data_IF_057655330973
#
_entry.id   IF_057655330973
#
_cell.length_a   1.000
_cell.length_b   1.000
_cell.length_c   1.000
_cell.angle_alpha   90.00
_cell.angle_beta   90.00
_cell.angle_gamma   90.00
#
_symmetry.space_group_name_H-M   'P 1'
#
loop_
_entity.id
_entity.type
_entity.pdbx_description
1 polymer ?
#
# COMPACT_ATOMS: atom_id res chain seq x y z
N UNK A 1 -7.30 17.36 67.90
CA UNK A 1 -7.14 17.42 66.49
C UNK A 1 -6.04 17.90 65.65
N UNK A 2 -5.79 16.73 64.93
CA UNK A 2 -4.73 16.41 64.00
C UNK A 2 -4.99 15.04 63.44
N UNK A 3 -4.87 15.22 61.82
CA UNK A 3 -4.86 13.93 61.30
C UNK A 3 -5.53 13.91 60.23
N UNK A 4 -5.48 15.20 59.41
CA UNK A 4 -6.21 15.53 57.80
C UNK A 4 -5.74 15.72 57.01
N UNK A 5 -4.47 16.29 56.66
CA UNK A 5 -3.54 17.12 55.82
C UNK A 5 -2.86 16.13 55.15
N UNK A 6 -2.34 14.89 55.23
CA UNK A 6 -1.24 13.86 54.35
C UNK A 6 -2.37 13.24 53.11
N UNK A 7 -3.53 12.73 53.77
CA UNK A 7 -4.51 12.12 52.83
C UNK A 7 -4.71 13.12 51.66
N UNK A 8 -4.77 14.23 51.86
CA UNK A 8 -5.10 15.48 50.05
C UNK A 8 -4.04 15.53 49.50
N UNK A 9 -2.79 15.41 50.18
CA UNK A 9 -1.69 15.89 49.59
C UNK A 9 -1.21 15.07 48.51
N UNK A 10 -1.59 13.26 49.00
CA UNK A 10 -1.51 12.18 48.26
C UNK A 10 -2.47 11.95 46.99
N UNK A 11 -3.63 12.46 47.11
CA UNK A 11 -4.92 12.26 46.42
C UNK A 11 -4.18 13.24 44.95
N UNK A 12 -3.71 14.72 45.36
CA UNK A 12 -3.64 15.60 44.43
C UNK A 12 -1.85 14.71 43.63
N UNK A 13 -0.86 14.35 44.61
CA UNK A 13 0.05 13.79 43.54
C UNK A 13 -0.59 12.70 42.91
N UNK A 14 -1.24 12.26 43.09
CA UNK A 14 -1.88 11.33 42.17
C UNK A 14 -2.57 11.32 40.92
N UNK A 15 -2.89 12.95 41.19
CA UNK A 15 -3.67 13.17 39.97
C UNK A 15 -2.92 13.77 39.24
N UNK A 16 -1.75 14.53 39.86
CA UNK A 16 -0.62 15.22 38.41
C UNK A 16 -0.05 14.02 38.14
N UNK A 17 -0.07 12.75 38.49
CA UNK A 17 0.59 11.48 38.03
C UNK A 17 -0.15 10.67 37.02
N UNK A 18 -1.68 11.32 36.37
CA UNK A 18 -2.75 11.01 35.71
C UNK A 18 -2.74 11.94 34.65
N UNK A 19 -1.51 13.12 34.03
CA UNK A 19 -1.66 13.74 32.87
C UNK A 19 -0.58 12.93 31.88
N UNK A 20 -1.28 11.47 31.67
CA UNK A 20 -0.44 11.28 30.41
C UNK A 20 -0.02 11.70 29.83
N UNK A 21 1.51 11.31 29.16
CA UNK A 21 2.16 11.52 28.09
C UNK A 21 1.11 11.25 26.57
N UNK A 22 0.80 12.55 26.10
CA UNK A 22 0.21 12.99 24.75
C UNK A 22 0.78 12.24 23.96
N UNK A 23 -0.27 11.36 22.66
CA UNK A 23 0.24 10.62 21.61
C UNK A 23 1.06 12.01 20.89
N UNK A 24 2.20 11.80 20.14
CA UNK A 24 2.52 12.64 19.09
C UNK A 24 1.22 12.68 17.47
N UNK A 25 1.41 13.83 17.05
CA UNK A 25 0.63 13.86 15.99
C UNK A 25 1.32 13.59 14.99
N UNK A 26 0.97 12.70 14.11
CA UNK A 26 1.53 12.42 12.83
C UNK A 26 0.74 12.94 11.58
N UNK A 27 1.64 13.63 11.09
CA UNK A 27 0.12 14.59 9.47
C UNK A 27 1.88 13.99 8.09
N UNK A 28 1.05 12.66 7.94
CA UNK A 28 1.56 12.53 6.48
C UNK A 28 1.17 12.95 4.98
N UNK A 29 2.01 13.21 4.15
CA UNK A 29 1.71 14.64 2.58
C UNK A 29 2.44 13.15 1.60
N UNK A 30 2.11 13.39 1.11
CA UNK A 30 2.57 12.58 -0.32
C UNK A 30 2.69 13.70 -1.83
N UNK A 31 4.03 13.49 -2.44
CA UNK A 31 4.33 14.42 -3.38
C UNK A 31 3.17 14.33 -4.97
N UNK A 32 2.56 13.30 -4.70
CA UNK A 32 1.43 13.13 -5.90
C UNK A 32 0.31 12.40 -5.08
N UNK A 33 -0.52 12.81 -5.14
CA UNK A 33 -2.18 12.35 -4.99
C UNK A 33 -2.51 11.48 -6.17
N UNK A 34 -2.34 12.10 -7.26
CA UNK A 34 -2.61 10.85 -8.79
C UNK A 34 -1.63 10.63 -9.52
N UNK A 35 -1.29 9.42 -10.00
CA UNK A 35 -0.27 8.70 -10.79
C UNK A 35 -0.67 8.24 -11.76
N UNK A 36 -0.46 9.29 -13.36
CA UNK A 36 -1.06 8.72 -14.50
C UNK A 36 -0.17 7.55 -14.92
N UNK A 37 -1.07 6.18 -15.59
CA UNK A 37 -0.12 4.94 -16.28
C UNK A 37 -0.81 5.62 -17.57
N UNK A 38 0.48 6.27 -18.39
CA UNK A 38 0.54 6.34 -19.95
C UNK A 38 0.67 4.82 -20.87
N UNK A 39 0.79 4.77 -21.87
CA UNK A 39 0.97 4.38 -23.12
C UNK A 39 2.55 4.66 -22.61
N UNK A 40 3.50 3.77 -22.41
CA UNK A 40 5.05 3.86 -22.27
C UNK A 40 5.13 4.35 -20.72
N UNK A 41 4.69 3.74 -19.90
CA UNK A 41 4.92 4.11 -18.20
C UNK A 41 5.86 3.07 -17.88
N UNK A 42 6.78 4.01 -17.52
CA UNK A 42 8.27 3.04 -17.00
C UNK A 42 8.35 2.58 -15.44
N UNK A 43 7.12 3.24 -14.96
CA UNK A 43 6.85 3.57 -12.69
C UNK A 43 7.06 5.07 -12.71
N UNK A 44 7.07 5.08 -11.54
CA UNK A 44 6.41 6.14 -10.78
C UNK A 44 7.59 6.10 -9.46
N UNK A 45 8.47 7.05 -8.90
CA UNK A 45 8.67 7.24 -7.56
C UNK A 45 7.81 8.37 -6.55
N UNK A 46 7.36 7.87 -5.43
CA UNK A 46 5.93 8.38 -4.92
C UNK A 46 6.91 8.46 -3.70
N UNK A 47 6.92 10.17 -2.74
CA UNK A 47 7.61 10.56 -1.91
C UNK A 47 6.81 10.87 -1.19
N UNK A 48 6.78 9.95 -0.03
CA UNK A 48 6.18 9.86 1.10
C UNK A 48 6.54 10.53 2.09
N UNK A 49 6.06 11.69 2.84
CA UNK A 49 6.88 12.55 3.88
C UNK A 49 6.09 13.26 4.76
N UNK A 50 6.37 13.90 5.98
CA UNK A 50 5.31 14.34 7.04
C UNK A 50 6.09 14.88 8.26
N UNK A 51 5.52 15.52 8.74
CA UNK A 51 6.09 15.64 10.49
C UNK A 51 5.66 14.80 11.42
N UNK A 52 6.49 14.51 12.60
CA UNK A 52 6.09 14.35 14.12
C UNK A 52 6.13 15.39 14.87
N UNK A 53 4.64 15.78 14.96
CA UNK A 53 4.89 16.88 16.19
C UNK A 53 4.36 16.13 17.77
N UNK A 54 5.41 17.04 18.59
CA UNK A 54 5.44 16.20 20.14
C UNK A 54 4.54 17.01 20.65
N UNK A 55 3.01 16.48 21.73
CA UNK A 55 2.79 17.88 22.50
C UNK A 55 3.52 18.29 23.28
N UNK A 56 5.23 17.88 23.50
CA UNK A 56 5.72 19.12 24.60
C UNK A 56 6.37 19.61 23.62
N UNK A 57 6.44 20.16 22.24
CA UNK A 57 7.28 20.85 21.88
C UNK A 57 8.56 20.81 20.62
N UNK A 58 9.14 19.80 21.26
CA UNK A 58 10.74 19.54 21.55
C UNK A 58 10.92 18.56 20.45
N UNK A 59 11.81 18.24 19.54
CA UNK A 59 12.96 17.49 18.88
C UNK A 59 12.10 16.05 19.06
N UNK A 60 11.26 16.04 18.52
CA UNK A 60 10.29 14.59 18.48
C UNK A 60 10.10 13.25 17.47
N UNK A 61 10.60 13.80 16.43
CA UNK A 61 10.71 12.43 15.24
C UNK A 61 12.66 11.86 15.53
N UNK A 62 13.49 12.56 16.74
CA UNK A 62 14.74 11.67 16.61
C UNK A 62 14.17 10.36 17.68
N UNK A 63 13.51 10.38 18.87
CA UNK A 63 12.86 9.25 19.62
C UNK A 63 12.17 8.68 18.82
N UNK A 64 11.63 8.34 17.51
CA UNK A 64 10.56 7.87 16.91
C UNK A 64 11.44 6.97 15.88
N UNK A 65 11.24 5.84 15.69
CA UNK A 65 11.19 4.74 14.47
C UNK A 65 10.10 4.80 13.82
N UNK A 66 10.45 5.30 12.27
CA UNK A 66 9.10 5.77 11.35
C UNK A 66 8.91 4.33 10.15
N UNK A 67 7.73 3.57 9.72
CA UNK A 67 7.60 2.49 9.00
C UNK A 67 6.64 3.20 8.27
N UNK A 68 6.59 3.33 6.94
CA UNK A 68 5.88 3.82 5.97
C UNK A 68 5.43 2.44 4.94
N UNK A 69 4.03 1.70 5.12
CA UNK A 69 3.37 0.74 4.53
C UNK A 69 2.85 1.53 3.46
N UNK A 70 3.24 1.14 2.11
CA UNK A 70 1.77 0.89 0.53
C UNK A 70 1.96 -0.03 0.37
N UNK A 71 0.50 -0.22 0.07
CA UNK A 71 -0.79 -1.18 0.15
C UNK A 71 -1.67 -0.95 -1.09
N UNK A 72 -1.26 -1.83 -2.44
CA UNK A 72 -2.18 -1.47 -4.02
C UNK A 72 -3.77 -1.99 -3.45
N UNK A 73 -4.30 -1.88 -4.58
CA UNK A 73 -5.96 -2.02 -4.29
C UNK A 73 -5.58 -4.00 -3.93
N UNK A 74 -6.78 -4.30 -3.41
CA UNK A 74 -6.50 -5.94 -3.06
C UNK A 74 -7.14 -6.73 -4.21
N UNK A 75 -6.77 -7.98 -4.49
CA UNK A 75 -7.18 -8.81 -5.37
C UNK A 75 -7.52 -9.85 -4.93
N UNK A 76 -8.16 -10.91 -5.69
CA UNK A 76 -8.31 -12.39 -5.78
C UNK A 76 -7.14 -12.61 -6.78
N UNK A 77 -6.45 -13.95 -5.70
CA UNK A 77 -5.15 -14.64 -6.86
C UNK A 77 -5.04 -15.78 -6.69
N UNK A 78 -5.50 -16.87 -7.34
CA UNK A 78 -4.92 -18.07 -7.52
C UNK A 78 -3.71 -18.19 -8.04
N UNK A 79 -2.85 -19.06 -7.06
CA UNK A 79 -1.36 -19.42 -6.76
C UNK A 79 -1.63 -21.01 -7.54
N UNK A 80 -0.58 -21.50 -8.94
CA UNK A 80 -0.59 -22.41 -9.15
C UNK A 80 0.50 -23.18 -8.63
N UNK A 81 0.85 -24.36 -8.39
CA UNK A 81 2.13 -25.20 -8.27
C UNK A 81 2.51 -25.68 -9.09
N UNK A 82 3.64 -25.74 -10.26
CA UNK A 82 4.09 -26.64 -10.90
C UNK A 82 5.08 -27.78 -10.83
N UNK A 83 4.33 -29.00 -10.61
CA UNK A 83 5.53 -30.50 -10.45
C UNK A 83 5.79 -30.89 -11.50
N UNK A 84 7.24 -31.64 -11.73
CA UNK A 84 7.35 -32.65 -12.70
C UNK A 84 6.85 -33.91 -12.17
N UNK A 85 5.78 -34.25 -12.92
CA UNK A 85 5.56 -35.33 -12.73
C UNK A 85 5.86 -36.28 -14.22
N UNK A 86 6.71 -37.83 -13.89
CA UNK A 86 6.97 -38.21 -15.60
C UNK A 86 7.66 -37.36 -16.72
N UNK A 87 8.23 -36.17 -16.00
CA UNK A 87 9.59 -35.56 -17.45
C UNK A 87 8.77 -34.42 -17.36
N UNK A 88 7.42 -34.15 -17.15
CA UNK A 88 6.13 -33.68 -17.97
C UNK A 88 6.33 -32.23 -16.77
N UNK A 89 6.34 -30.82 -16.85
CA UNK A 89 5.48 -30.05 -16.12
C UNK A 89 3.81 -29.92 -16.01
N UNK A 90 3.19 -30.54 -14.83
CA UNK A 90 1.73 -30.17 -14.81
C UNK A 90 1.57 -29.41 -13.16
N UNK A 91 0.53 -28.55 -13.59
CA UNK A 91 -0.21 -27.57 -12.06
C UNK A 91 -0.55 -28.83 -11.82
N UNK A 92 0.02 -28.97 -10.29
CA UNK A 92 0.09 -29.89 -9.35
C UNK A 92 -0.47 -29.76 -8.43
N UNK A 93 -1.06 -28.41 -7.80
CA UNK A 93 -1.22 -28.11 -6.72
C UNK A 93 -1.80 -26.62 -7.43
N UNK A 94 -3.07 -26.24 -6.57
CA UNK A 94 -3.11 -24.69 -6.51
C UNK A 94 -4.04 -23.87 -5.32
N UNK A 95 -4.08 -23.32 -4.61
CA UNK A 95 -4.66 -22.13 -3.78
C UNK A 95 -5.02 -20.84 -4.34
N UNK A 96 -6.12 -20.36 -3.90
CA UNK A 96 -6.63 -19.01 -4.34
C UNK A 96 -6.94 -18.09 -3.02
N UNK A 97 -6.18 -16.98 -3.37
CA UNK A 97 -6.15 -16.09 -2.18
C UNK A 97 -7.12 -14.93 -1.80
N UNK A 98 -8.79 -14.87 -1.02
CA UNK A 98 -9.02 -13.81 -1.56
C UNK A 98 -9.03 -12.72 -2.14
N UNK A 99 -7.89 -12.61 -0.71
CA UNK A 99 -7.78 -10.84 -0.38
C UNK A 99 -6.14 -10.33 -0.72
N UNK A 100 -5.43 -10.13 -1.54
CA UNK A 100 -3.91 -10.21 -1.80
C UNK A 100 -3.71 -9.06 -2.52
N UNK A 101 -2.98 -7.62 -1.50
CA UNK A 101 -2.42 -7.03 -2.46
C UNK A 101 -1.68 -6.80 -3.88
N UNK A 102 -2.58 -5.83 -4.31
CA UNK A 102 -1.61 -6.01 -6.06
C UNK A 102 -0.16 -5.51 -5.82
N UNK A 103 -0.10 -4.68 -4.75
CA UNK A 103 1.14 -3.86 -4.54
C UNK A 103 1.30 -3.51 -2.99
N UNK A 104 2.90 -3.89 -2.99
CA UNK A 104 2.96 -3.91 -0.67
C UNK A 104 4.48 -3.60 -1.04
N UNK A 105 4.26 -2.59 -0.27
CA UNK A 105 6.13 -1.80 -0.20
C UNK A 105 5.91 -1.10 1.45
N UNK A 106 7.10 -1.78 1.87
CA UNK A 106 7.37 -1.39 3.46
C UNK A 106 8.60 -0.80 3.02
N UNK A 107 9.07 0.72 3.83
CA UNK A 107 9.70 1.39 4.46
C UNK A 107 9.85 2.11 5.65
N UNK A 108 11.25 1.79 5.92
CA UNK A 108 11.74 1.64 7.55
C UNK A 108 12.62 2.67 7.82
N UNK A 109 12.64 3.14 9.05
CA UNK A 109 14.02 3.73 9.36
C UNK A 109 15.02 3.01 9.92
N UNK A 110 14.71 1.99 10.71
CA UNK A 110 15.79 0.72 10.90
C UNK A 110 15.22 -0.16 10.39
N UNK A 111 16.12 -1.40 10.23
CA UNK A 111 15.71 -2.63 10.33
C UNK A 111 14.30 -3.10 11.44
N UNK A 112 13.03 -3.84 10.57
CA UNK A 112 12.31 -3.79 11.82
C UNK A 112 12.27 -4.60 12.93
N UNK A 113 12.80 -5.63 12.84
CA UNK A 113 13.52 -6.56 13.83
C UNK A 113 14.14 -5.54 15.65
N UNK A 114 14.40 -4.90 14.67
CA UNK A 114 15.29 -3.55 15.80
C UNK A 114 14.47 -2.34 16.26
N UNK A 115 13.13 -2.52 15.55
CA UNK A 115 12.26 -1.43 15.27
C UNK A 115 11.28 -1.56 16.84
N UNK A 116 10.60 -3.48 16.34
CA UNK A 116 9.52 -3.60 16.93
C UNK A 116 9.59 -5.36 17.09
N UNK A 117 8.55 -5.94 18.49
CA UNK A 117 8.70 -7.46 18.67
C UNK A 117 8.02 -8.47 16.84
N UNK A 118 8.41 -9.05 17.14
CA UNK A 118 7.31 -10.00 15.67
C UNK A 118 6.30 -10.15 16.27
N UNK A 119 5.20 -10.02 17.26
CA UNK A 119 4.33 -9.66 18.05
C UNK A 119 3.45 -8.60 17.30
N UNK A 120 4.15 -7.14 17.59
CA UNK A 120 3.48 -5.87 16.83
C UNK A 120 3.80 -5.93 15.54
N UNK A 121 4.61 -6.30 14.87
CA UNK A 121 5.27 -6.64 13.24
C UNK A 121 3.99 -6.95 12.57
N UNK A 122 3.33 -8.71 13.45
CA UNK A 122 2.25 -8.96 12.67
C UNK A 122 0.87 -8.17 12.88
N UNK A 123 0.75 -7.45 13.89
CA UNK A 123 -0.34 -6.71 14.21
C UNK A 123 -0.51 -5.30 13.05
N UNK A 124 0.37 -5.34 12.95
CA UNK A 124 0.53 -3.64 12.20
C UNK A 124 0.92 -4.51 10.67
N UNK A 125 1.01 -5.70 10.63
CA UNK A 125 1.55 -5.82 9.06
C UNK A 125 3.09 -5.63 8.32
N UNK A 126 3.90 -4.48 9.53
CA UNK A 126 5.44 -4.06 9.35
C UNK A 126 5.93 -5.11 8.59
N UNK A 127 6.07 -5.51 7.39
CA UNK A 127 7.22 -6.35 7.09
C UNK A 127 6.24 -7.47 5.93
N UNK A 128 6.82 -8.58 4.78
CA UNK A 128 6.45 -8.63 3.87
C UNK A 128 6.17 -10.13 4.50
N UNK A 129 7.41 -10.50 5.75
CA UNK A 129 6.79 -11.64 6.48
C UNK A 129 5.76 -11.94 7.39
N UNK A 130 5.26 -11.04 7.63
CA UNK A 130 3.98 -10.56 8.47
C UNK A 130 2.98 -10.32 7.84
N UNK A 131 2.63 -10.07 6.44
CA UNK A 131 1.63 -9.89 5.03
C UNK A 131 0.39 -10.92 5.36
N UNK A 132 -0.61 -10.65 5.87
CA UNK A 132 -1.73 -11.58 5.70
C UNK A 132 -2.46 -11.65 4.49
N UNK A 133 -2.02 -13.14 4.27
CA UNK A 133 -2.76 -13.19 3.17
C UNK A 133 -4.43 -14.22 3.23
N UNK A 134 -5.53 -14.27 2.83
CA UNK A 134 -6.44 -14.99 2.99
C UNK A 134 -7.02 -15.51 2.26
N UNK A 135 -6.52 -17.26 2.55
CA UNK A 135 -6.73 -18.20 1.44
C UNK A 135 -8.73 -18.62 1.51
N UNK A 136 -8.65 -19.05 -0.06
CA UNK A 136 -10.03 -19.44 0.62
C UNK A 136 -10.30 -21.22 0.52
N UNK A 137 -10.98 -21.46 1.58
CA UNK A 137 -11.47 -22.64 1.75
C UNK A 137 -10.68 -23.03 3.31
N UNK A 138 -10.82 -24.50 3.50
CA UNK A 138 -10.50 -25.13 5.05
C UNK A 138 -8.67 -25.61 4.46
N UNK A 139 -7.66 -25.02 4.93
CA UNK A 139 -6.75 -25.27 4.18
C UNK A 139 -5.33 -25.83 5.66
N UNK A 140 -4.64 -26.87 5.33
CA UNK A 140 -3.81 -27.34 6.43
C UNK A 140 -2.83 -25.87 6.59
N UNK A 141 -2.25 -25.97 7.57
CA UNK A 141 -1.59 -24.49 7.89
C UNK A 141 -0.10 -24.79 7.02
N UNK A 142 0.56 -25.69 7.05
CA UNK A 142 1.60 -26.01 6.40
C UNK A 142 1.87 -25.83 5.30
N UNK A 143 0.87 -26.08 4.39
CA UNK A 143 0.24 -25.85 2.88
C UNK A 143 0.17 -24.52 2.71
N UNK A 144 -1.03 -23.69 3.05
CA UNK A 144 -0.81 -22.19 3.90
C UNK A 144 -0.06 -21.34 3.81
N UNK A 145 1.03 -21.97 4.65
CA UNK A 145 2.25 -21.40 4.99
C UNK A 145 3.37 -21.22 3.75
N UNK A 146 3.39 -22.44 2.82
CA UNK A 146 3.98 -23.24 1.64
C UNK A 146 3.30 -21.67 0.57
N UNK A 147 2.04 -22.12 0.51
CA UNK A 147 1.54 -21.23 -1.17
C UNK A 147 1.93 -19.29 -0.50
N UNK A 148 1.53 -19.13 0.66
CA UNK A 148 1.72 -17.29 1.12
C UNK A 148 3.04 -17.15 0.85
N UNK A 149 4.27 -17.81 1.12
CA UNK A 149 5.35 -17.54 0.83
C UNK A 149 5.77 -17.63 -0.47
N UNK A 150 5.03 -18.80 -1.22
CA UNK A 150 5.58 -18.77 -2.47
C UNK A 150 4.75 -17.40 -3.09
N UNK A 151 3.56 -17.08 -2.75
CA UNK A 151 3.46 -15.96 -3.63
C UNK A 151 3.71 -14.41 -3.31
N UNK A 152 4.16 -14.47 -1.93
CA UNK A 152 5.55 -13.26 -1.59
C UNK A 152 6.70 -13.31 -2.64
N UNK A 153 7.25 -14.73 -2.58
CA UNK A 153 8.45 -14.48 -3.17
C UNK A 153 7.84 -14.62 -4.98
N UNK A 154 6.86 -14.80 -5.69
CA UNK A 154 6.71 -14.11 -6.84
C UNK A 154 6.50 -12.77 -7.06
N UNK A 155 5.20 -11.75 -5.97
CA UNK A 155 5.48 -10.84 -6.29
C UNK A 155 6.86 -9.62 -6.11
N UNK A 156 7.95 -10.14 -4.88
CA UNK A 156 8.88 -9.90 -5.10
C UNK A 156 10.30 -9.90 -5.97
N UNK A 157 9.82 -11.04 -6.84
CA UNK A 157 10.33 -11.63 -8.53
C UNK A 157 9.89 -10.08 -9.54
N UNK A 158 8.47 -9.61 -9.30
CA UNK A 158 8.12 -9.01 -9.94
C UNK A 158 8.16 -7.28 -9.77
N UNK A 159 9.09 -7.62 -8.52
CA UNK A 159 8.95 -5.64 -8.20
C UNK A 159 7.54 -5.56 -7.53
N UNK A 160 6.61 -5.81 -7.23
CA UNK A 160 5.49 -5.94 -6.89
C UNK A 160 5.23 -5.78 -5.46
N UNK A 161 6.20 -6.77 -4.74
CA UNK A 161 6.27 -6.49 -3.34
C UNK A 161 7.71 -6.41 -3.07
N UNK A 162 7.89 -5.27 -1.85
CA UNK A 162 9.07 -4.59 -1.53
C UNK A 162 9.15 -4.83 -0.10
N UNK A 163 10.57 -4.28 0.53
CA UNK A 163 10.70 -4.02 1.72
C UNK A 163 12.25 -3.42 2.10
N UNK A 164 12.20 -1.90 1.99
CA UNK A 164 13.65 -1.26 2.23
C UNK A 164 13.74 -0.85 3.35
N UNK A 165 14.58 -1.47 3.83
CA UNK A 165 14.89 -1.12 5.28
C UNK A 165 15.98 0.15 5.58
N UNK A 166 16.41 0.54 6.49
CA UNK A 166 16.93 2.25 6.69
C UNK A 166 16.77 3.27 5.32
N UNK A 167 15.96 2.94 4.77
CA UNK A 167 15.17 3.87 3.39
C UNK A 167 14.42 5.25 4.17
N UNK A 168 13.95 5.03 4.89
CA UNK A 168 13.02 6.88 5.69
C UNK A 168 13.76 7.13 6.10
N UNK A 169 14.55 9.24 5.58
CA UNK A 169 15.23 9.84 6.30
C UNK A 169 14.34 10.62 7.17
N UNK A 170 14.94 10.65 8.46
CA UNK A 170 14.50 12.06 9.11
C UNK A 170 15.28 13.20 9.28
N UNK A 171 14.79 14.25 9.20
CA UNK A 171 15.45 15.89 8.64
C UNK A 171 14.77 16.10 10.06
N UNK A 172 16.26 17.23 10.36
CA UNK A 172 15.33 19.00 10.78
C UNK A 172 14.80 18.20 12.37
N UNK A 173 14.86 16.89 12.86
CA UNK A 173 14.35 16.27 14.38
C UNK A 173 12.61 16.37 14.40
N UNK A 174 12.22 16.69 13.10
CA UNK A 174 10.38 16.68 12.56
C UNK A 174 10.29 16.05 11.76
N UNK A 175 10.88 16.32 10.20
CA UNK A 175 10.39 15.61 9.45
C UNK A 175 10.78 14.46 9.21
N UNK A 176 9.93 13.58 8.39
CA UNK A 176 10.36 12.30 7.90
C UNK A 176 10.07 12.15 6.22
N UNK A 177 10.74 11.44 5.49
CA UNK A 177 10.77 11.09 4.08
C UNK A 177 11.01 9.50 3.78
N UNK A 178 10.29 9.08 2.94
CA UNK A 178 10.45 7.74 2.54
C UNK A 178 10.19 7.92 0.91
N UNK A 179 10.85 7.52 0.37
CA UNK A 179 10.76 7.02 -0.96
C UNK A 179 10.28 5.91 -1.47
N UNK A 180 9.27 5.41 -2.19
CA UNK A 180 8.71 4.19 -2.89
C UNK A 180 8.81 4.07 -4.61
N UNK A 181 9.28 3.32 -5.10
CA UNK A 181 8.95 3.34 -6.56
C UNK A 181 8.15 2.12 -6.83
N UNK A 182 7.16 2.49 -7.47
CA UNK A 182 6.12 1.92 -8.05
C UNK A 182 6.56 1.33 -9.42
N UNK A 183 6.53 0.10 -9.82
CA UNK A 183 6.74 -0.99 -11.36
C UNK A 183 6.03 -0.22 -12.47
N UNK A 184 6.21 0.10 -13.82
CA UNK A 184 5.60 -0.16 -14.31
C UNK A 184 4.09 -1.46 -14.59
N UNK A 185 4.43 -2.33 -13.91
CA UNK A 185 3.08 -3.31 -13.85
C UNK A 185 2.06 -3.36 -12.67
N UNK A 186 2.46 -1.69 -12.00
CA UNK A 186 1.31 -1.71 -10.82
C UNK A 186 -0.30 -1.89 -11.66
N UNK A 187 -0.99 -1.84 -10.70
CA UNK A 187 -2.94 -2.28 -10.90
C UNK A 187 -2.93 -0.71 -11.11
N UNK A 188 -3.96 -0.03 -11.28
CA UNK A 188 -4.66 0.91 -11.09
C UNK A 188 -5.84 0.85 -10.28
N UNK A 189 -6.08 2.10 -9.32
CA UNK A 189 -6.99 1.68 -8.26
C UNK A 189 -6.47 2.84 -7.51
N UNK A 190 -7.15 2.69 -6.27
CA UNK A 190 -6.62 3.28 -5.08
C UNK A 190 -5.79 2.74 -3.91
N UNK A 191 -4.31 2.95 -3.79
CA UNK A 191 -3.05 2.88 -2.81
C UNK A 191 -3.16 3.29 -1.86
N UNK A 192 -3.36 3.09 -0.32
CA UNK A 192 -2.89 3.63 0.49
C UNK A 192 -1.77 3.61 1.39
N UNK A 193 -0.95 4.22 1.34
CA UNK A 193 0.13 4.52 2.68
C UNK A 193 -0.56 4.91 4.10
N UNK A 194 0.01 4.08 4.70
CA UNK A 194 -0.10 4.40 6.40
C UNK A 194 0.84 4.09 6.96
N UNK A 195 1.73 5.14 7.71
CA UNK A 195 2.67 5.71 8.86
C UNK A 195 2.29 5.55 9.66
N UNK A 196 3.80 5.15 10.36
CA UNK A 196 3.78 4.20 12.07
C UNK A 196 4.95 5.18 12.45
N UNK A 197 3.97 5.77 13.38
CA UNK A 197 5.62 6.18 14.29
C UNK A 197 5.75 5.38 15.71
N UNK A 198 6.86 4.88 16.11
CA UNK A 198 6.81 3.79 16.82
C UNK A 198 7.68 4.31 18.03
N UNK A 199 7.95 3.92 19.47
CA UNK A 199 8.83 4.22 19.87
C UNK A 199 8.74 2.92 20.91
N UNK A 200 9.74 2.97 21.62
CA UNK A 200 10.22 2.08 22.34
C UNK A 200 9.63 0.57 22.18
N UNK A 201 9.47 0.17 20.61
CA UNK A 201 8.86 -1.07 20.79
C UNK A 201 6.76 -1.13 20.14
N UNK A 202 6.86 0.38 20.59
CA UNK A 202 5.17 0.69 20.36
C UNK A 202 4.94 1.32 19.32
N UNK A 203 4.25 1.11 18.97
CA UNK A 203 3.10 1.91 17.81
C UNK A 203 2.46 3.11 18.61
N UNK A 204 2.65 4.16 18.61
CA UNK A 204 2.41 5.46 19.14
C UNK A 204 1.16 6.24 18.61
N UNK A 205 1.63 6.49 17.15
CA UNK A 205 0.50 7.08 16.23
C UNK A 205 0.69 6.38 15.38
N UNK A 206 -0.44 6.59 13.87
CA UNK A 206 -0.83 6.33 13.01
C UNK A 206 -1.11 6.97 12.06
N UNK A 207 -1.13 6.81 10.66
CA UNK A 207 -1.63 7.97 9.88
C UNK A 207 -1.79 7.72 8.25
N UNK A 208 -3.08 7.96 7.81
CA UNK A 208 -3.25 7.30 6.54
C UNK A 208 -3.26 8.58 5.43
N UNK A 209 -2.73 8.02 4.17
CA UNK A 209 -2.48 8.94 2.96
C UNK A 209 -2.84 7.92 1.64
N UNK A 210 -3.48 8.85 0.85
CA UNK A 210 -4.53 7.83 -0.38
C UNK A 210 -3.54 8.14 -1.32
N UNK A 211 -3.50 7.80 -2.61
CA UNK A 211 -2.60 7.43 -3.98
C UNK A 211 -3.65 7.22 -4.83
N UNK A 212 -3.98 7.39 -5.94
CA UNK A 212 -4.89 7.11 -7.20
C UNK A 212 -3.80 7.36 -8.33
N UNK A 213 -3.96 5.34 -8.41
CA UNK A 213 -3.26 5.19 -9.74
C UNK A 213 -4.43 5.22 -11.02
N UNK A 214 -4.31 5.72 -11.95
CA UNK A 214 -5.62 5.99 -12.79
C UNK A 214 -4.89 5.79 -14.35
N UNK A 215 -5.65 4.94 -15.01
CA UNK A 215 -5.03 5.12 -16.46
C UNK A 215 -5.30 6.37 -17.20
N UNK A 216 -4.47 6.96 -17.88
CA UNK A 216 -5.01 7.96 -18.63
C UNK A 216 -4.80 7.82 -20.32
N UNK A 217 -5.24 8.53 -21.19
CA UNK A 217 -5.14 8.35 -22.43
C UNK A 217 -6.80 8.29 -23.59
N UNK A 218 -6.50 7.47 -24.74
CA UNK A 218 -7.75 7.76 -25.49
C UNK A 218 -8.80 6.97 -24.79
N UNK A 219 -7.86 5.64 -24.42
CA UNK A 219 -8.79 4.59 -23.80
C UNK A 219 -9.96 5.33 -22.69
N UNK A 220 -8.76 6.32 -21.64
CA UNK A 220 -10.46 6.80 -20.88
C UNK A 220 -11.18 7.42 -21.77
N UNK A 221 -10.78 8.29 -22.46
CA UNK A 221 -11.66 8.82 -23.67
C UNK A 221 -12.96 8.21 -24.07
N UNK A 222 -12.60 7.21 -24.52
CA UNK A 222 -13.88 6.50 -24.80
C UNK A 222 -14.80 5.64 -23.91
N UNK A 223 -13.70 4.96 -22.90
CA UNK A 223 -14.72 4.35 -21.91
C UNK A 223 -15.72 5.68 -21.04
N UNK A 224 -15.27 6.20 -20.77
CA UNK A 224 -16.19 7.65 -20.21
C UNK A 224 -17.51 8.38 -21.40
N UNK A 225 -17.09 8.31 -22.51
CA UNK A 225 -17.96 8.98 -23.36
C UNK A 225 -18.91 7.48 -23.55
N UNK A 226 -18.09 6.48 -23.65
CA UNK A 226 -19.31 5.49 -23.73
C UNK A 226 -20.44 5.09 -22.45
N UNK A 227 -19.63 5.25 -21.24
CA UNK A 227 -20.64 5.71 -20.21
C UNK A 227 -21.20 6.24 -19.96
N UNK A 228 -20.92 7.80 -19.86
CA UNK A 228 -21.34 8.79 -19.59
C UNK A 228 -22.93 8.94 -21.13
N UNK A 229 -22.57 8.77 -22.19
CA UNK A 229 -23.29 9.30 -23.49
C UNK A 229 -23.03 8.04 -24.38
N UNK A 230 -23.65 6.67 -23.87
CA UNK A 230 -23.49 5.32 -24.53
C UNK A 230 -24.10 5.51 -25.80
N UNK A 231 -25.56 6.21 -25.44
CA UNK A 231 -26.31 6.58 -27.09
C UNK A 231 -25.93 7.22 -28.28
N UNK A 232 -24.86 8.46 -27.59
CA UNK A 232 -24.06 9.52 -28.38
C UNK A 232 -22.73 8.72 -29.19
N UNK A 233 -22.10 7.98 -28.37
CA UNK A 233 -20.81 7.01 -28.91
C UNK A 233 -21.11 5.90 -29.92
N UNK A 234 -22.62 4.63 -29.24
CA UNK A 234 -23.04 4.27 -30.64
C UNK A 234 -23.51 4.84 -31.79
N UNK A 235 -23.98 5.82 -32.01
CA UNK A 235 -24.08 6.58 -32.96
C UNK A 235 -23.04 7.42 -33.56
N UNK A 236 -22.09 7.46 -33.09
CA UNK A 236 -20.62 7.39 -33.66
C UNK A 236 -19.76 6.64 -34.70
N UNK A 237 -19.80 5.55 -33.48
CA UNK A 237 -19.56 4.70 -34.13
C UNK A 237 -20.14 4.21 -35.46
N UNK A 238 -21.47 3.90 -35.33
CA UNK A 238 -22.16 3.52 -36.98
C UNK A 238 -21.88 4.41 -38.03
N UNK A 239 -21.39 6.09 -37.65
CA UNK A 239 -21.66 6.97 -38.88
C UNK A 239 -20.32 6.83 -39.48
N UNK A 240 -19.10 6.69 -38.66
CA UNK A 240 -17.75 6.34 -38.85
C UNK A 240 -17.31 5.05 -39.47
N UNK A 241 -18.35 3.93 -39.13
CA UNK A 241 -18.45 2.57 -39.96
C UNK A 241 -18.76 2.60 -41.12
N UNK A 242 -20.27 3.21 -41.37
CA UNK A 242 -20.76 3.39 -42.80
C UNK A 242 -19.68 4.60 -43.37
N UNK A 243 -19.46 5.96 -42.83
CA UNK A 243 -18.55 6.59 -43.68
C UNK A 243 -17.43 5.60 -43.97
N UNK A 244 -16.57 4.52 -43.61
CA UNK A 244 -15.55 4.01 -44.13
C UNK A 244 -15.80 3.17 -44.88
N UNK A 245 -16.94 2.12 -44.92
CA UNK A 245 -17.42 1.35 -45.66
C UNK A 245 -17.58 1.75 -46.84
N UNK A 246 -18.43 3.30 -46.94
CA UNK A 246 -18.87 3.95 -48.00
C UNK A 246 -17.22 4.46 -48.83
N UNK A 247 -16.62 4.76 -48.10
CA UNK A 247 -15.01 5.40 -48.44
C UNK A 247 -14.15 4.40 -49.73
N UNK A 248 -14.27 3.29 -49.08
CA UNK A 248 -13.31 1.89 -49.11
C UNK A 248 -14.22 1.52 -50.69
N UNK A 249 -15.80 1.34 -50.44
CA UNK A 249 -16.16 1.35 -51.53
C UNK A 249 -15.96 2.03 -52.83
N UNK A 250 -15.76 3.08 -52.58
CA UNK A 250 -15.53 4.27 -53.62
C UNK A 250 -13.68 3.90 -53.96
N UNK A 251 -13.17 3.84 -53.27
CA UNK A 251 -11.74 3.71 -53.62
C UNK A 251 -11.83 2.30 -54.44
N UNK A 252 -12.12 1.09 -54.19
CA UNK A 252 -12.16 0.15 -54.59
C UNK A 252 -13.11 -0.32 -55.70
N UNK A 253 -13.80 0.68 -55.93
CA UNK A 253 -14.83 0.82 -57.37
C UNK A 253 -14.23 1.27 -58.64
N UNK A 254 -12.93 2.11 -58.13
CA UNK A 254 -12.19 2.91 -59.18
C UNK A 254 -10.94 1.77 -60.24
N UNK A 255 -10.82 0.70 -59.57
CA UNK A 255 -9.75 -0.19 -59.53
C UNK A 255 -10.78 -1.39 -60.53
#
# INVERSE_FOLDING_TARGET
MTGRKPLRLASLAACLLLLGARDPILVPEISQHEIQVRQGFTGADLLLFGAVLSPEGSRAAQDYDIVVVLEGPVQSIVLREKQKVAGMWINADSLEFRSAPSYFAVASSRPIGKIVDDKTAAIYELGLKWLQLSPIGVIEPREQKRFSEGLVDLMRRQGLYREDEGSVRISGQVLYQARISLPSSVQTGTYTAETFAIRGGKVVASAITRVDVKKEGFERFVAVAAERNGWLYGLFAVVVSVGMGWIAGRLFARG
#
